data_IF_432974005249
#
_entry.id   IF_432974005249
#
_cell.length_a   1.000
_cell.length_b   1.000
_cell.length_c   1.000
_cell.angle_alpha   90.00
_cell.angle_beta   90.00
_cell.angle_gamma   90.00
#
_symmetry.space_group_name_H-M   'P 1'
#
loop_
_entity.id
_entity.type
_entity.pdbx_description
1 polymer ?
#
# COMPACT_ATOMS: atom_id res chain seq x y z
N UNK A 1 -6.76 25.30 12.06
CA UNK A 1 -7.59 25.40 10.70
C UNK A 1 -7.62 23.74 10.31
N UNK A 2 -8.07 22.68 10.59
CA UNK A 2 -7.62 21.47 10.12
C UNK A 2 -8.11 21.61 8.60
N UNK A 3 -6.90 21.30 7.97
CA UNK A 3 -7.09 20.87 6.20
C UNK A 3 -7.71 19.46 6.63
N UNK A 4 -9.01 19.17 6.46
CA UNK A 4 -9.74 17.80 5.95
C UNK A 4 -9.25 17.56 4.16
N UNK A 5 -8.16 16.67 4.44
CA UNK A 5 -7.81 16.47 3.49
C UNK A 5 -8.36 15.01 2.71
N UNK A 6 -9.99 15.42 2.93
CA UNK A 6 -10.81 14.25 2.37
C UNK A 6 -10.82 13.55 1.13
N UNK A 7 -9.42 14.21 0.24
CA UNK A 7 -9.26 14.35 -0.83
C UNK A 7 -8.83 12.97 -1.29
N UNK A 8 -9.60 12.08 -2.01
CA UNK A 8 -8.88 10.51 -2.54
C UNK A 8 -8.19 10.79 -3.29
N UNK A 9 -6.88 9.46 -3.04
CA UNK A 9 -5.46 10.03 -3.52
C UNK A 9 -5.61 10.14 -5.36
N UNK A 10 -5.68 10.95 -6.27
CA UNK A 10 -5.57 11.30 -7.32
C UNK A 10 -4.74 9.96 -7.58
N UNK A 11 -4.89 9.44 -9.31
CA UNK A 11 -3.98 8.48 -10.18
C UNK A 11 -2.64 7.96 -9.55
N UNK A 12 -2.32 9.96 -10.14
CA UNK A 12 -1.05 9.58 -10.04
C UNK A 12 -0.59 9.63 -8.69
N UNK A 13 -0.83 9.98 -7.18
CA UNK A 13 -0.49 9.85 -6.13
C UNK A 13 -0.79 8.28 -6.38
N UNK A 14 -1.96 7.46 -6.24
CA UNK A 14 -2.28 5.78 -5.76
C UNK A 14 -0.57 4.99 -6.77
N UNK A 15 -0.44 5.61 -7.89
CA UNK A 15 0.51 4.97 -8.54
C UNK A 15 2.01 5.02 -7.90
N UNK A 16 2.08 6.14 -7.38
CA UNK A 16 3.24 6.77 -6.64
C UNK A 16 3.44 5.80 -5.23
N UNK A 17 2.20 5.82 -4.55
CA UNK A 17 2.17 4.87 -3.52
C UNK A 17 2.34 3.76 -3.80
N UNK A 18 2.02 2.81 -5.02
CA UNK A 18 2.24 1.93 -5.41
C UNK A 18 3.60 1.15 -5.52
N UNK A 19 4.61 2.05 -6.36
CA UNK A 19 5.93 2.08 -6.52
C UNK A 19 6.70 2.01 -5.28
N UNK A 20 6.23 3.10 -4.22
CA UNK A 20 7.10 3.05 -2.85
C UNK A 20 6.71 1.72 -2.16
N UNK A 21 5.67 0.99 -2.42
CA UNK A 21 5.40 0.10 -1.58
C UNK A 21 6.00 -1.31 -2.09
N UNK A 22 6.27 -1.46 -3.20
CA UNK A 22 6.70 -2.42 -4.06
C UNK A 22 7.85 -2.27 -3.41
N UNK A 23 8.47 -1.28 -3.57
CA UNK A 23 10.36 -0.88 -2.98
C UNK A 23 10.34 -1.28 -1.55
N UNK A 24 9.48 -0.58 -0.77
CA UNK A 24 9.47 -1.34 0.75
C UNK A 24 9.63 -2.28 0.89
N UNK A 25 8.39 -3.33 0.04
CA UNK A 25 8.55 -5.11 0.13
C UNK A 25 9.59 -5.61 -0.41
N UNK A 26 10.37 -4.92 -1.06
CA UNK A 26 11.41 -5.61 -1.86
C UNK A 26 12.75 -5.07 -0.62
N UNK A 27 13.14 -4.73 0.15
CA UNK A 27 13.75 -4.09 1.19
C UNK A 27 13.35 -3.87 2.50
N UNK A 28 12.22 -4.34 3.14
CA UNK A 28 12.05 -3.80 4.41
C UNK A 28 11.21 -4.91 5.05
N UNK A 29 10.24 -5.10 4.14
CA UNK A 29 9.28 -6.42 4.62
C UNK A 29 9.76 -7.30 5.70
N UNK A 30 10.40 -7.57 5.50
CA UNK A 30 10.77 -9.01 7.08
C UNK A 30 11.19 -8.61 7.86
N UNK A 31 11.43 -7.08 7.87
CA UNK A 31 11.52 -6.24 9.60
C UNK A 31 10.34 -5.46 9.99
N UNK A 32 9.50 -5.64 8.70
CA UNK A 32 8.09 -4.60 9.55
C UNK A 32 7.14 -5.12 9.01
N UNK A 33 6.56 -6.44 9.58
CA UNK A 33 5.44 -7.48 9.16
C UNK A 33 4.12 -6.69 9.42
N UNK A 34 4.07 -6.34 10.88
CA UNK A 34 2.79 -5.77 11.52
C UNK A 34 3.62 -4.04 11.92
N UNK A 35 2.46 -2.87 11.13
CA UNK A 35 2.80 -1.52 11.30
C UNK A 35 0.97 -1.12 11.98
N UNK A 36 1.83 -0.67 12.53
CA UNK A 36 0.31 0.43 13.39
C UNK A 36 0.28 1.61 12.87
N UNK A 37 -0.24 2.55 11.70
CA UNK A 37 -0.23 3.66 11.42
C UNK A 37 -1.19 4.31 11.74
N UNK A 38 -0.93 5.57 12.49
CA UNK A 38 -1.26 6.71 13.56
C UNK A 38 -2.26 7.25 12.46
N UNK A 39 -3.82 7.25 12.47
CA UNK A 39 -4.20 8.46 11.71
C UNK A 39 -5.32 9.30 12.36
N UNK A 40 -5.70 10.05 11.89
CA UNK A 40 -6.81 11.43 12.07
C UNK A 40 -7.91 10.59 12.66
N UNK A 41 -8.13 9.27 12.29
CA UNK A 41 -9.56 8.77 12.77
C UNK A 41 -9.05 7.50 13.15
N UNK A 42 -7.87 7.13 13.93
CA UNK A 42 -7.68 6.21 15.00
C UNK A 42 -6.54 5.05 14.55
N UNK A 43 -6.29 4.23 15.26
CA UNK A 43 -5.37 3.37 14.48
C UNK A 43 -5.64 2.59 13.75
N UNK A 44 -4.89 2.37 12.60
CA UNK A 44 -4.93 1.47 11.29
C UNK A 44 -3.61 0.52 11.52
N UNK A 45 -4.13 -0.82 11.54
CA UNK A 45 -3.44 -1.69 11.79
C UNK A 45 -3.32 -2.67 10.27
N UNK A 46 -2.11 -2.88 9.70
CA UNK A 46 -1.23 -3.43 8.78
C UNK A 46 -0.83 -4.34 8.98
N UNK A 47 -1.09 -5.60 7.83
CA UNK A 47 -0.36 -6.85 7.45
C UNK A 47 -0.27 -6.67 6.41
N UNK A 48 1.34 -7.05 6.45
CA UNK A 48 1.91 -7.44 4.61
C UNK A 48 2.99 -8.57 4.71
N UNK A 49 2.48 -9.80 3.66
CA UNK A 49 3.30 -11.13 3.96
C UNK A 49 3.04 -11.35 2.59
N UNK A 50 4.34 -12.61 2.79
CA UNK A 50 4.48 -12.69 1.19
C UNK A 50 3.33 -14.31 1.02
N UNK A 51 2.87 -14.75 2.03
CA UNK A 51 1.39 -15.46 2.25
C UNK A 51 0.40 -14.95 2.27
N UNK A 52 -0.56 -15.49 1.68
CA UNK A 52 -1.94 -14.55 2.26
C UNK A 52 -2.70 -15.15 3.56
N UNK A 53 -3.04 -14.30 4.43
CA UNK A 53 -3.57 -14.77 5.20
C UNK A 53 -4.40 -15.52 5.40
N UNK A 54 -4.59 -16.26 6.56
CA UNK A 54 -4.72 -18.13 6.78
C UNK A 54 -6.37 -17.66 6.22
N UNK A 55 -6.81 -16.63 6.98
CA UNK A 55 -8.37 -16.32 6.41
C UNK A 55 -8.79 -15.47 5.24
N UNK A 56 -7.74 -15.87 4.18
CA UNK A 56 -8.64 -15.56 3.01
C UNK A 56 -7.73 -16.18 1.52
N UNK A 57 -8.93 -16.70 0.62
CA UNK A 57 -8.32 -17.36 -0.13
C UNK A 57 -7.32 -16.74 -1.47
N UNK A 58 -6.49 -17.30 -2.56
CA UNK A 58 -5.86 -16.48 -3.16
C UNK A 58 -6.75 -15.76 -4.33
N UNK A 59 -7.78 -15.81 -4.76
CA UNK A 59 -8.53 -15.79 -5.24
C UNK A 59 -9.36 -14.66 -5.37
N UNK A 60 -9.36 -13.76 -4.19
CA UNK A 60 -9.35 -12.84 -3.96
C UNK A 60 -8.86 -11.57 -3.80
N UNK A 61 -7.37 -11.93 -4.09
CA UNK A 61 -6.00 -11.07 -4.51
C UNK A 61 -6.12 -10.55 -5.82
N UNK A 62 -6.58 -9.35 -6.06
CA UNK A 62 -6.26 -8.49 -7.76
C UNK A 62 -4.85 -8.52 -7.84
N UNK A 63 -4.00 -8.98 -9.11
CA UNK A 63 -3.01 -9.01 -9.15
C UNK A 63 -2.50 -7.36 -9.74
N UNK A 64 -1.62 -6.50 -8.98
CA UNK A 64 -1.25 -5.12 -9.69
C UNK A 64 -0.79 -5.08 -11.01
N UNK A 65 -1.12 -5.08 -12.06
CA UNK A 65 -0.40 -4.69 -13.67
C UNK A 65 0.91 -4.35 -13.17
N UNK A 66 1.94 -4.68 -14.34
CA UNK A 66 3.38 -4.11 -14.13
C UNK A 66 3.73 -3.29 -14.38
N UNK A 67 2.65 -2.59 -15.42
CA UNK A 67 2.90 -1.43 -15.92
C UNK A 67 2.19 0.02 -15.15
N UNK A 68 1.86 -0.34 -14.22
CA UNK A 68 1.60 0.59 -13.39
C UNK A 68 3.03 0.78 -12.03
N UNK A 69 3.53 0.08 -12.09
CA UNK A 69 4.96 0.12 -11.23
C UNK A 69 6.32 0.89 -12.34
N UNK A 70 5.85 1.24 -13.59
CA UNK A 70 6.63 2.04 -15.15
C UNK A 70 7.03 3.14 -14.23
N UNK A 71 7.69 4.27 -14.54
CA UNK A 71 8.27 5.63 -14.38
C UNK A 71 7.31 6.23 -15.73
N UNK A 72 6.24 7.27 -14.70
CA UNK A 72 5.74 8.23 -16.15
C UNK A 72 6.75 8.71 -17.11
N UNK A 73 6.70 8.08 -18.06
CA UNK A 73 7.21 8.57 -18.90
C UNK A 73 7.27 9.93 -19.84
N UNK A 74 7.85 11.11 -18.91
CA UNK A 74 7.50 12.34 -18.99
C UNK A 74 7.05 13.42 -18.25
#
# INVERSE_FOLDING_TARGET
MVGTDDTRMTNSEHRRFLRLLRRWCETELDQFEHLIVPTRDGDVYVTMGRYPATEHPNDLYTRVPEAWFGEDAG
#
